data_IF_278553359261
#
_entry.id   IF_278553359261
#
_cell.length_a   1.000
_cell.length_b   1.000
_cell.length_c   1.000
_cell.angle_alpha   90.00
_cell.angle_beta   90.00
_cell.angle_gamma   90.00
#
_symmetry.space_group_name_H-M   'P 1'
#
loop_
_entity.id
_entity.type
_entity.pdbx_description
1 polymer ?
#
# COMPACT_ATOMS: atom_id res chain seq x y z
N UNK A 1 6.11 -6.20 -16.26
CA UNK A 1 5.64 -4.88 -16.03
C UNK A 1 4.17 -5.21 -15.57
N UNK A 2 4.15 -4.08 -13.91
CA UNK A 2 2.97 -4.23 -13.59
C UNK A 2 1.48 -3.26 -13.68
N UNK A 3 0.63 -3.17 -13.86
CA UNK A 3 -0.16 -2.19 -14.14
C UNK A 3 0.61 -0.44 -13.30
N UNK A 4 -0.08 0.16 -14.14
CA UNK A 4 0.64 1.77 -13.81
C UNK A 4 -0.94 1.84 -12.82
N UNK A 5 -0.02 3.04 -11.39
CA UNK A 5 -1.41 3.54 -10.56
C UNK A 5 -1.30 5.15 -11.08
N UNK A 6 -2.32 6.15 -11.33
CA UNK A 6 -1.93 7.40 -11.46
C UNK A 6 -1.54 8.40 -10.15
N UNK A 7 -0.86 9.10 -10.44
CA UNK A 7 -0.35 10.07 -9.26
C UNK A 7 -1.45 10.38 -8.35
N UNK A 8 -2.34 11.15 -8.84
CA UNK A 8 -3.52 11.57 -8.73
C UNK A 8 -4.28 10.53 -7.21
N UNK A 9 -4.56 9.62 -7.86
CA UNK A 9 -5.27 8.43 -7.12
C UNK A 9 -4.19 8.32 -5.88
N UNK A 10 -2.95 8.33 -5.71
CA UNK A 10 -1.77 8.20 -4.78
C UNK A 10 -1.59 9.19 -3.67
N UNK A 11 -1.70 10.52 -4.08
CA UNK A 11 -2.08 11.74 -3.71
C UNK A 11 -3.50 11.56 -2.59
N UNK A 12 -5.12 11.30 -3.04
CA UNK A 12 -6.17 11.41 -2.89
C UNK A 12 -6.10 10.35 -1.72
N UNK A 13 -5.41 9.41 -2.12
CA UNK A 13 -5.61 7.95 -0.40
C UNK A 13 -4.96 8.52 0.42
N UNK A 14 -3.81 9.01 -0.10
CA UNK A 14 -2.56 9.18 1.46
C UNK A 14 -3.04 9.38 2.76
N UNK A 15 -3.88 10.35 2.89
CA UNK A 15 -4.74 11.14 4.36
C UNK A 15 -5.16 9.58 4.86
N UNK A 16 -6.01 8.50 3.76
CA UNK A 16 -6.69 7.64 4.47
C UNK A 16 -5.75 6.35 4.88
N UNK A 17 -4.85 5.99 3.93
CA UNK A 17 -3.46 5.17 4.06
C UNK A 17 -2.97 5.51 5.32
N UNK A 18 -2.61 6.70 6.08
CA UNK A 18 -1.75 7.48 7.16
C UNK A 18 -2.52 7.13 8.14
N UNK A 19 -4.25 7.49 7.96
CA UNK A 19 -4.86 7.21 9.16
C UNK A 19 -5.05 5.57 9.80
N UNK A 20 -5.41 4.78 8.28
CA UNK A 20 -5.43 3.19 8.45
C UNK A 20 -4.50 2.48 9.17
N UNK A 21 -3.08 2.70 8.48
CA UNK A 21 -2.07 2.02 8.71
C UNK A 21 -2.17 1.96 10.72
N UNK A 22 -1.66 0.44 10.89
CA UNK A 22 -1.43 -0.09 11.95
C UNK A 22 -0.44 0.14 12.98
N UNK A 23 -0.58 1.64 14.03
CA UNK A 23 0.63 1.96 14.46
C UNK A 23 1.20 1.13 15.65
N UNK A 24 0.45 -0.09 16.20
CA UNK A 24 1.58 -0.64 16.83
C UNK A 24 1.86 -1.64 16.30
N UNK A 25 1.90 -1.87 15.22
CA UNK A 25 2.55 -2.97 14.15
C UNK A 25 3.83 -1.96 13.81
N UNK A 26 4.07 -0.46 13.57
CA UNK A 26 4.87 0.09 12.96
C UNK A 26 5.79 0.47 14.26
N UNK A 27 5.34 0.50 15.31
CA UNK A 27 5.82 0.75 16.95
C UNK A 27 7.10 -0.65 16.99
N UNK A 28 5.78 -1.95 16.73
CA UNK A 28 6.76 -2.95 16.95
C UNK A 28 7.74 -3.34 15.80
N UNK A 29 7.78 -2.88 14.83
CA UNK A 29 8.83 -2.99 13.72
C UNK A 29 9.95 -2.36 14.18
N UNK A 30 9.68 -0.64 14.62
CA UNK A 30 10.75 -0.10 14.65
C UNK A 30 11.87 -0.54 16.07
N UNK A 31 11.27 -1.45 17.21
CA UNK A 31 12.06 -1.56 18.42
C UNK A 31 12.72 -2.83 17.95
N UNK A 32 12.35 -3.85 16.74
CA UNK A 32 12.72 -5.12 15.78
C UNK A 32 14.14 -4.34 15.27
N UNK A 33 14.24 -3.15 14.76
CA UNK A 33 15.02 -2.41 13.44
C UNK A 33 16.47 -2.12 14.71
N UNK A 34 17.28 -2.20 14.00
CA UNK A 34 18.84 -1.58 14.50
C UNK A 34 18.90 -0.15 14.64
N UNK A 35 19.66 0.73 15.32
CA UNK A 35 19.79 2.28 15.40
C UNK A 35 19.57 3.04 14.57
N UNK A 36 20.09 2.75 13.27
CA UNK A 36 20.39 3.07 11.90
C UNK A 36 19.83 2.32 10.92
N UNK A 37 18.59 1.98 10.92
CA UNK A 37 18.09 1.05 9.82
C UNK A 37 18.09 1.20 8.48
N UNK A 38 18.75 0.26 7.26
CA UNK A 38 17.98 -0.12 6.39
C UNK A 38 16.87 -0.35 5.48
N UNK A 39 16.01 0.55 5.20
CA UNK A 39 14.68 0.11 4.94
C UNK A 39 14.18 0.47 3.65
N UNK A 40 14.00 -1.15 2.72
CA UNK A 40 13.42 -1.27 1.62
C UNK A 40 12.36 -1.31 1.34
N UNK A 41 11.63 0.00 0.72
CA UNK A 41 10.06 -0.07 0.64
C UNK A 41 9.53 -0.77 -0.87
N UNK A 42 8.93 -1.49 -0.90
CA UNK A 42 8.72 -1.86 -2.17
C UNK A 42 7.73 -1.78 -2.75
N UNK A 43 7.22 -1.16 -3.64
CA UNK A 43 6.18 -0.77 -4.76
C UNK A 43 5.72 1.03 -3.40
N UNK A 44 7.16 1.48 -3.81
CA UNK A 44 7.04 2.41 -2.89
C UNK A 44 6.24 3.87 -3.29
N UNK A 45 5.61 3.88 -4.76
CA UNK A 45 5.12 4.86 -5.84
C UNK A 45 5.41 6.26 -5.19
N UNK A 46 4.99 7.31 -4.88
CA UNK A 46 4.92 8.57 -4.37
C UNK A 46 5.58 8.25 -2.86
N UNK A 47 6.41 7.38 -2.02
CA UNK A 47 6.91 7.34 -0.98
C UNK A 47 6.26 7.99 -0.06
N UNK A 48 4.75 7.41 0.10
CA UNK A 48 3.71 7.66 1.40
C UNK A 48 4.06 6.72 2.32
N UNK A 49 4.17 5.54 2.19
CA UNK A 49 5.08 4.87 3.57
C UNK A 49 6.07 5.66 4.12
N UNK A 50 7.05 5.56 3.42
CA UNK A 50 8.73 6.17 4.02
C UNK A 50 8.00 7.70 4.74
N UNK A 51 7.14 8.23 4.65
CA UNK A 51 6.58 9.96 5.14
C UNK A 51 5.64 9.41 6.51
N UNK A 52 5.05 8.37 5.99
CA UNK A 52 4.31 7.58 7.61
C UNK A 52 4.94 7.05 8.65
N UNK A 53 6.00 6.31 8.05
CA UNK A 53 6.85 5.10 9.04
C UNK A 53 8.19 6.01 9.51
N UNK A 54 8.68 6.99 8.71
CA UNK A 54 9.77 7.25 9.41
C UNK A 54 9.90 8.18 10.40
N UNK A 55 8.82 9.17 10.40
CA UNK A 55 9.35 9.90 11.90
C UNK A 55 8.68 8.98 12.90
N UNK A 56 7.80 7.43 12.94
CA UNK A 56 7.56 6.70 13.87
C UNK A 56 8.69 6.01 14.44
N UNK A 57 10.06 6.12 13.57
CA UNK A 57 10.83 5.10 13.67
C UNK A 57 11.76 6.65 14.55
N UNK A 58 11.69 7.77 14.91
CA UNK A 58 12.32 8.66 15.43
C UNK A 58 13.50 9.15 15.41
N UNK A 59 14.61 8.42 14.17
CA UNK A 59 15.82 8.70 14.25
C UNK A 59 17.08 8.33 12.90
N UNK A 60 18.11 8.80 12.99
CA UNK A 60 18.72 8.41 11.54
C UNK A 60 18.26 7.08 10.95
N UNK A 61 18.42 6.89 10.05
CA UNK A 61 17.92 5.92 8.59
C UNK A 61 18.40 6.58 7.73
N UNK A 62 18.12 4.91 6.30
CA UNK A 62 18.67 4.90 5.22
C UNK A 62 17.64 4.45 4.74
N UNK A 63 16.42 4.61 3.67
CA UNK A 63 15.83 4.09 2.65
C UNK A 63 15.97 3.50 1.17
N UNK A 64 15.64 2.46 0.83
CA UNK A 64 15.47 2.50 -0.92
C UNK A 64 14.15 2.24 -1.46
N UNK A 65 13.54 3.15 -1.97
CA UNK A 65 12.30 3.26 -2.54
C UNK A 65 12.10 2.78 -3.75
N UNK A 66 12.35 1.08 -3.77
CA UNK A 66 11.26 0.34 -5.20
C UNK A 66 10.36 0.74 -5.73
N UNK A 67 10.45 0.94 -7.06
CA UNK A 67 9.41 0.84 -8.19
C UNK A 67 9.56 0.98 -9.21
N UNK A 68 8.57 -0.12 -10.08
CA UNK A 68 8.71 -0.41 -11.72
C UNK A 68 8.30 1.20 -12.11
N UNK A 69 7.80 1.96 -11.93
CA UNK A 69 7.79 3.62 -12.39
C UNK A 69 8.85 4.62 -12.08
N UNK A 70 9.96 4.94 -12.65
CA UNK A 70 10.61 6.24 -12.70
C UNK A 70 10.00 7.62 -12.41
N UNK A 71 8.98 7.60 -12.82
CA UNK A 71 8.35 8.83 -12.62
C UNK A 71 7.64 9.14 -11.47
N UNK A 72 6.85 7.70 -10.70
CA UNK A 72 6.66 7.82 -9.50
C UNK A 72 7.11 7.79 -8.17
N UNK A 73 8.48 7.36 -8.54
CA UNK A 73 9.72 7.62 -7.54
C UNK A 73 10.59 9.12 -7.62
N UNK A 74 10.40 9.70 -9.07
CA UNK A 74 10.67 11.19 -9.29
C UNK A 74 9.65 12.16 -8.37
N UNK A 75 8.50 12.05 -8.21
CA UNK A 75 7.34 12.05 -7.69
C UNK A 75 7.73 11.90 -6.08
N UNK A 76 8.32 10.70 -5.71
CA UNK A 76 8.38 10.19 -4.72
C UNK A 76 9.15 11.29 -3.53
N UNK A 77 10.70 11.61 -4.48
CA UNK A 77 11.59 12.61 -3.83
C UNK A 77 10.80 14.17 -4.12
N UNK A 78 10.17 14.61 -4.79
CA UNK A 78 10.07 15.84 -4.78
C UNK A 78 8.82 15.94 -3.78
N UNK A 79 8.09 14.83 -3.52
CA UNK A 79 7.10 14.91 -2.46
C UNK A 79 7.63 15.03 -0.98
N UNK A 80 8.83 14.51 -0.63
CA UNK A 80 9.64 14.39 0.29
C UNK A 80 10.13 15.22 1.00
N UNK A 81 10.63 15.95 -0.25
CA UNK A 81 11.49 17.60 -0.37
C UNK A 81 10.66 18.46 0.27
N UNK A 82 8.92 18.64 -0.59
CA UNK A 82 8.55 19.67 -0.25
C UNK A 82 8.19 19.50 1.14
N UNK A 83 7.55 18.08 1.85
CA UNK A 83 7.16 18.45 2.78
C UNK A 83 8.02 18.37 4.00
N UNK A 84 9.48 18.19 3.66
CA UNK A 84 10.35 18.70 4.89
C UNK A 84 10.79 20.28 4.70
N UNK A 85 10.61 20.61 3.64
CA UNK A 85 10.49 21.65 3.60
C UNK A 85 9.62 22.73 4.23
N UNK A 86 8.27 22.44 4.14
CA UNK A 86 6.77 22.82 4.88
C UNK A 86 6.94 22.56 6.20
N UNK A 87 7.84 21.48 6.77
CA UNK A 87 8.16 21.16 8.18
C UNK A 87 9.54 21.75 8.79
N UNK A 88 9.78 22.80 8.01
CA UNK A 88 10.87 23.94 8.39
C UNK A 88 12.55 23.08 8.45
N UNK A 89 12.59 21.34 7.80
CA UNK A 89 13.87 20.97 7.36
C UNK A 89 14.60 20.98 6.55
N UNK A 90 16.03 21.00 6.77
CA UNK A 90 16.51 21.37 5.56
C UNK A 90 16.83 20.19 4.46
N UNK A 91 16.82 20.21 3.19
CA UNK A 91 17.11 18.92 2.41
C UNK A 91 18.50 19.43 1.77
N UNK A 92 19.52 18.10 1.02
CA UNK A 92 20.54 18.35 0.19
C UNK A 92 20.38 17.03 -0.65
N UNK A 93 21.35 17.50 -1.73
CA UNK A 93 21.38 16.15 -2.36
C UNK A 93 22.80 16.05 -2.86
N UNK A 94 23.46 15.11 -2.07
CA UNK A 94 25.29 14.85 -2.14
C UNK A 94 25.30 14.02 -3.52
N UNK A 95 24.54 13.55 -4.10
CA UNK A 95 24.54 13.20 -5.75
C UNK A 95 22.78 13.17 -6.11
N UNK A 96 22.78 13.55 -7.88
CA UNK A 96 21.49 13.34 -7.94
C UNK A 96 20.53 12.64 -7.82
N UNK A 97 20.68 11.13 -7.27
CA UNK A 97 19.96 10.28 -6.92
C UNK A 97 19.84 10.17 -5.09
N UNK A 98 19.96 10.88 -4.51
CA UNK A 98 20.27 10.33 -2.95
C UNK A 98 19.97 11.88 -2.31
N UNK A 99 18.36 12.04 -1.61
CA UNK A 99 18.01 13.00 -0.74
C UNK A 99 18.38 12.70 0.13
N UNK A 100 19.09 13.86 0.82
CA UNK A 100 18.84 13.77 2.62
C UNK A 100 18.28 14.83 3.31
N UNK A 101 17.37 14.21 4.48
CA UNK A 101 16.25 15.24 4.66
C UNK A 101 16.61 15.44 6.18
N UNK A 102 17.27 16.40 6.65
CA UNK A 102 18.13 16.47 8.09
C UNK A 102 16.96 16.87 9.26
N UNK A 103 16.26 16.02 9.55
CA UNK A 103 15.44 16.70 10.89
C UNK A 103 16.18 16.25 12.10
N UNK A 104 15.22 17.28 13.39
CA UNK A 104 16.15 17.08 14.66
C UNK A 104 15.94 15.46 15.03
N UNK A 105 15.62 14.50 14.50
CA UNK A 105 15.60 13.07 15.68
C UNK A 105 16.80 12.75 14.65
N UNK A 106 17.29 13.03 13.49
CA UNK A 106 18.51 12.56 12.63
C UNK A 106 17.75 12.35 11.13
N UNK A 107 19.33 12.03 10.36
CA UNK A 107 19.10 12.17 8.88
C UNK A 107 18.42 11.10 8.22
N UNK A 108 17.34 11.44 7.41
CA UNK A 108 16.89 10.30 6.46
C UNK A 108 17.64 10.43 5.57
N UNK A 109 18.15 9.26 5.05
CA UNK A 109 18.84 9.18 3.49
C UNK A 109 17.69 8.45 2.38
N UNK A 110 17.67 8.67 1.37
CA UNK A 110 16.93 8.53 0.62
C UNK A 110 16.92 8.05 -0.98
N UNK A 111 16.87 6.65 -1.14
CA UNK A 111 17.46 6.50 -2.75
C UNK A 111 16.65 5.98 -3.33
N UNK A 112 16.54 5.76 -4.77
CA UNK A 112 15.23 5.34 -5.78
C UNK A 112 15.74 4.13 -6.25
N UNK A 113 15.30 3.11 -6.60
CA UNK A 113 16.02 1.83 -7.12
C UNK A 113 14.56 1.53 -8.58
N UNK A 114 14.98 1.73 -9.56
CA UNK A 114 14.04 1.13 -10.20
C UNK A 114 14.06 -0.04 -10.67
N UNK A 115 12.94 -1.14 -10.75
CA UNK A 115 13.05 -2.59 -10.54
C UNK A 115 11.52 -3.00 -10.79
N UNK A 116 11.69 -3.98 -11.63
CA UNK A 116 10.40 -5.15 -12.11
C UNK A 116 10.39 -5.45 -10.48
N UNK A 117 9.44 -5.93 -9.51
CA UNK A 117 9.00 -6.38 -8.63
C UNK A 117 8.55 -8.39 -8.56
N UNK A 118 8.03 -8.09 -9.93
CA UNK A 118 7.83 -9.75 -10.29
C UNK A 118 8.74 -10.46 -10.68
N UNK A 119 9.94 -9.55 -10.79
CA UNK A 119 11.32 -10.59 -11.31
C UNK A 119 11.44 -11.48 -9.86
N UNK A 120 11.09 -11.62 -8.45
CA UNK A 120 11.04 -11.46 -7.17
C UNK A 120 12.04 -11.39 -6.79
N UNK A 121 12.32 -11.69 -5.42
CA UNK A 121 13.36 -11.50 -4.60
C UNK A 121 14.78 -11.50 -5.18
N UNK A 122 15.50 -12.17 -6.22
CA UNK A 122 16.72 -12.45 -6.27
C UNK A 122 17.32 -10.95 -7.28
N UNK A 123 16.23 -10.14 -7.74
CA UNK A 123 16.28 -8.75 -8.30
C UNK A 123 16.19 -7.39 -7.57
N UNK A 124 16.49 -7.69 -5.87
CA UNK A 124 16.08 -7.03 -5.08
C UNK A 124 17.33 -7.34 -3.94
N UNK A 125 18.14 -6.00 -3.69
CA UNK A 125 19.09 -5.88 -2.62
C UNK A 125 18.90 -6.32 -0.89
N UNK A 126 18.34 -7.42 -0.95
CA UNK A 126 17.61 -7.90 0.39
C UNK A 126 18.72 -8.28 1.57
N UNK A 127 20.28 -8.53 1.24
CA UNK A 127 21.15 -8.70 1.93
C UNK A 127 21.69 -7.29 2.30
N UNK A 128 21.51 -6.32 1.75
CA UNK A 128 21.56 -4.55 2.35
C UNK A 128 20.77 -4.20 3.15
N UNK A 129 19.30 -4.70 3.19
CA UNK A 129 18.47 -4.19 4.01
C UNK A 129 18.33 -4.87 5.57
N UNK A 130 17.70 -3.91 6.54
CA UNK A 130 17.53 -4.14 7.66
C UNK A 130 16.01 -4.71 8.12
N UNK A 131 15.24 -4.21 7.19
CA UNK A 131 13.60 -4.55 7.30
C UNK A 131 13.33 -4.19 5.72
N UNK A 132 12.52 -4.77 5.16
CA UNK A 132 11.34 -4.62 3.90
C UNK A 132 10.02 -4.16 4.38
N UNK A 133 9.57 -3.22 3.49
CA UNK A 133 8.63 -2.80 3.89
C UNK A 133 7.57 -2.87 2.39
N UNK A 134 6.05 -2.59 2.15
CA UNK A 134 5.36 -2.32 1.45
C UNK A 134 3.94 -1.99 1.74
N UNK A 135 3.01 -0.90 1.06
CA UNK A 135 2.14 -0.43 0.87
C UNK A 135 0.98 -1.14 0.21
N UNK A 136 -0.13 -1.71 0.34
CA UNK A 136 -0.72 -2.27 -0.87
C UNK A 136 -0.45 -2.69 -2.40
N UNK A 137 0.57 -3.84 -1.90
CA UNK A 137 1.05 -4.51 -2.73
C UNK A 137 1.15 -5.64 -2.97
N UNK A 138 0.81 -6.39 -1.94
CA UNK A 138 0.61 -8.02 -1.81
C UNK A 138 -0.55 -8.31 -1.95
N UNK A 139 -1.46 -7.40 -1.79
CA UNK A 139 -2.59 -8.38 -2.66
C UNK A 139 -3.23 -8.01 -4.26
N UNK A 140 -2.09 -7.08 -4.70
CA UNK A 140 -1.62 -7.73 -6.24
C UNK A 140 -0.47 -8.53 -6.85
N UNK A 141 0.21 -9.05 -5.74
CA UNK A 141 0.69 -10.00 -6.00
C UNK A 141 0.42 -11.70 -6.40
N UNK A 142 1.22 -12.35 -6.82
CA UNK A 142 0.50 -14.35 -6.86
C UNK A 142 1.58 -14.76 -5.59
N UNK A 143 0.90 -15.90 -5.34
CA UNK A 143 0.85 -17.02 -4.31
C UNK A 143 2.57 -16.93 -4.20
N UNK A 144 3.08 -17.31 -5.41
CA UNK A 144 4.31 -17.80 -5.88
C UNK A 144 5.23 -16.66 -5.15
N UNK A 145 4.91 -15.42 -5.69
CA UNK A 145 5.82 -14.33 -4.87
C UNK A 145 6.21 -14.19 -3.56
N UNK A 146 4.91 -14.07 -2.97
CA UNK A 146 5.04 -14.32 -1.69
C UNK A 146 5.39 -15.44 -0.55
N UNK A 147 5.52 -16.63 -1.37
CA UNK A 147 6.24 -17.76 -1.01
C UNK A 147 7.97 -17.51 -1.28
N UNK A 148 8.20 -16.84 -2.11
CA UNK A 148 9.65 -16.49 -2.50
C UNK A 148 9.98 -15.76 -2.09
N UNK A 149 9.20 -14.22 -1.33
CA UNK A 149 10.00 -13.91 -0.56
C UNK A 149 9.88 -14.27 0.63
N UNK A 150 9.18 -14.68 1.61
CA UNK A 150 9.09 -15.57 2.60
C UNK A 150 10.04 -16.50 2.79
N UNK A 151 10.70 -16.97 1.93
CA UNK A 151 11.78 -18.14 2.08
C UNK A 151 13.59 -17.07 1.46
N UNK A 152 13.25 -16.35 0.88
CA UNK A 152 14.38 -15.44 0.89
C UNK A 152 14.90 -14.69 2.03
N UNK A 153 13.92 -13.63 2.77
CA UNK A 153 14.13 -13.24 3.92
C UNK A 153 14.19 -13.31 4.96
N UNK A 154 15.58 -12.70 5.41
CA UNK A 154 15.76 -12.67 7.35
C UNK A 154 15.74 -11.99 7.91
N UNK A 155 14.74 -10.63 7.82
CA UNK A 155 14.82 -9.50 8.25
C UNK A 155 13.54 -9.03 8.45
N UNK A 156 12.68 -8.41 9.64
CA UNK A 156 11.49 -7.64 9.75
C UNK A 156 10.92 -7.45 8.18
N UNK A 157 9.57 -8.13 7.93
CA UNK A 157 8.51 -7.57 6.78
C UNK A 157 7.28 -7.26 7.35
N UNK A 158 7.32 -5.92 6.74
CA UNK A 158 5.81 -4.88 7.51
C UNK A 158 5.15 -5.16 5.52
N UNK A 159 4.04 -5.30 5.98
CA UNK A 159 3.02 -5.38 4.54
C UNK A 159 1.92 -4.48 5.22
N UNK A 160 1.65 -3.49 4.94
CA UNK A 160 0.44 -2.53 5.34
C UNK A 160 -0.65 -2.50 4.21
N UNK A 161 -2.33 -2.30 4.62
CA UNK A 161 -3.33 -1.95 3.79
C UNK A 161 -3.10 -3.24 2.85
N UNK A 162 -2.96 -4.18 2.70
CA UNK A 162 -3.24 -5.06 1.97
C UNK A 162 -5.15 -6.06 2.02
N UNK A 163 -5.76 -5.69 1.25
CA UNK A 163 -7.12 -6.06 1.33
C UNK A 163 -7.82 -6.90 1.40
N UNK A 164 -8.28 -7.02 2.24
CA UNK A 164 -9.36 -8.31 3.10
C UNK A 164 -10.61 -8.85 2.57
N UNK A 165 -10.77 -7.92 1.94
CA UNK A 165 -12.44 -8.03 1.20
C UNK A 165 -13.59 -7.94 1.75
N UNK A 166 -13.93 -6.89 3.26
CA UNK A 166 -15.09 -6.68 4.06
C UNK A 166 -15.30 -5.27 3.49
N UNK A 167 -16.00 -5.00 2.12
CA UNK A 167 -16.19 -3.73 1.58
C UNK A 167 -17.50 -3.11 2.26
N UNK A 168 -17.51 -2.31 2.33
CA UNK A 168 -19.17 -1.46 2.95
C UNK A 168 -19.21 -0.04 2.68
N UNK A 169 -19.99 -0.26 1.71
CA UNK A 169 -20.90 1.49 1.23
C UNK A 169 -21.76 1.62 2.36
N UNK A 170 -22.20 2.82 2.34
CA UNK A 170 -23.60 3.29 3.25
C UNK A 170 -24.11 4.64 3.12
N UNK A 171 -25.37 4.55 2.65
CA UNK A 171 -26.06 3.98 3.10
C UNK A 171 -25.98 2.25 2.06
N UNK A 172 -26.81 1.13 2.53
CA UNK A 172 -26.71 0.02 1.58
C UNK A 172 -27.78 0.27 0.70
N UNK A 173 -27.36 -0.67 -0.46
CA UNK A 173 -27.83 -0.26 -1.95
C UNK A 173 -28.10 -2.13 -2.27
N UNK A 174 -29.10 -1.91 -3.13
CA UNK A 174 -29.31 -3.61 -3.62
C UNK A 174 -28.55 -4.36 -4.31
N UNK A 175 -27.46 -3.41 -4.94
CA UNK A 175 -26.45 -3.98 -6.31
C UNK A 175 -25.24 -3.68 -5.03
N UNK A 176 -25.04 -3.56 -3.93
CA UNK A 176 -23.65 -3.68 -3.15
C UNK A 176 -23.30 -5.34 -3.57
N UNK A 177 -23.83 -6.23 -3.44
CA UNK A 177 -23.58 -7.55 -3.52
C UNK A 177 -22.97 -7.88 -4.54
N UNK A 178 -23.75 -7.20 -5.90
CA UNK A 178 -23.25 -7.90 -7.00
C UNK A 178 -21.65 -7.38 -7.58
N UNK A 179 -21.90 -5.71 -7.01
CA UNK A 179 -20.71 -4.88 -7.25
C UNK A 179 -19.66 -5.37 -6.48
N UNK A 180 -19.18 -5.30 -5.38
CA UNK A 180 -18.69 -6.44 -4.40
C UNK A 180 -18.29 -7.77 -5.29
N UNK A 181 -19.08 -8.50 -5.98
CA UNK A 181 -18.77 -9.92 -6.69
C UNK A 181 -17.65 -9.24 -7.39
N UNK A 182 -18.39 -8.48 -8.63
CA UNK A 182 -17.58 -7.67 -9.55
C UNK A 182 -16.24 -7.57 -9.25
N UNK A 183 -16.14 -6.54 -8.34
CA UNK A 183 -14.39 -5.77 -7.80
C UNK A 183 -13.70 -7.14 -7.24
N UNK A 184 -14.39 -8.28 -6.38
CA UNK A 184 -13.59 -9.51 -6.06
C UNK A 184 -13.27 -10.13 -7.38
N UNK A 185 -13.72 -9.91 -8.34
CA UNK A 185 -13.34 -10.92 -9.23
C UNK A 185 -12.47 -10.38 -10.18
N UNK A 186 -12.41 -8.84 -10.42
CA UNK A 186 -11.31 -7.88 -10.71
C UNK A 186 -10.13 -7.85 -9.90
N UNK A 187 -9.76 -8.25 -8.55
CA UNK A 187 -8.79 -8.43 -7.59
C UNK A 187 -8.16 -9.17 -7.77
N UNK A 188 -8.74 -10.45 -8.88
CA UNK A 188 -7.84 -11.62 -8.44
C UNK A 188 -7.65 -11.71 -10.22
N UNK A 189 -7.36 -11.16 -10.74
CA UNK A 189 -6.98 -10.59 -12.28
C UNK A 189 -5.14 -10.80 -12.31
N UNK A 190 -4.28 -11.38 -13.31
CA UNK A 190 -3.11 -11.16 -13.01
C UNK A 190 -3.05 -9.48 -12.92
N UNK A 191 -2.38 -8.95 -12.39
CA UNK A 191 -1.62 -7.81 -12.19
C UNK A 191 0.03 -7.50 -12.67
N UNK A 192 0.84 -8.71 -13.60
CA UNK A 192 2.07 -8.60 -13.84
C UNK A 192 3.01 -9.61 -13.01
N UNK A 193 2.27 -9.81 -11.85
CA UNK A 193 2.97 -11.40 -10.68
C UNK A 193 2.35 -12.37 -10.95
N UNK A 194 1.12 -12.88 -12.00
CA UNK A 194 0.71 -14.07 -12.05
C UNK A 194 -0.93 -13.55 -11.66
N UNK A 195 -1.85 -14.57 -11.28
CA UNK A 195 -2.63 -13.85 -10.76
C UNK A 195 -2.89 -13.73 -9.26
N UNK A 196 -3.49 -12.82 -9.16
CA UNK A 196 -3.13 -11.67 -7.97
C UNK A 196 -3.74 -12.52 -6.67
N UNK A 197 -3.46 -12.27 -5.41
CA UNK A 197 -4.30 -12.50 -3.87
C UNK A 197 -5.45 -12.36 -4.10
N UNK A 198 -5.77 -10.86 -3.97
CA UNK A 198 -6.41 -10.20 -3.83
C UNK A 198 -6.98 -10.06 -2.28
N UNK A 199 -8.23 -10.80 -1.87
CA UNK A 199 -8.85 -10.42 -0.33
C UNK A 199 -8.11 -11.42 0.32
N UNK A 200 -7.21 -12.80 -0.12
CA UNK A 200 -6.77 -13.79 0.28
C UNK A 200 -4.84 -13.22 1.02
N UNK A 201 -4.68 -12.04 0.50
CA UNK A 201 -3.27 -11.87 0.69
C UNK A 201 -3.00 -11.87 2.50
N UNK A 202 -3.71 -11.36 3.23
CA UNK A 202 -3.22 -11.57 4.69
C UNK A 202 -2.73 -12.91 5.05
N UNK A 203 -4.25 -13.94 4.74
CA UNK A 203 -3.92 -15.15 5.34
C UNK A 203 -2.98 -15.65 4.31
N UNK A 204 -2.84 -15.59 3.00
CA UNK A 204 -1.72 -16.50 2.22
C UNK A 204 0.01 -15.84 3.13
N UNK A 205 -0.09 -14.83 3.35
CA UNK A 205 1.36 -14.07 3.55
C UNK A 205 1.61 -14.36 5.36
N UNK A 206 0.78 -14.81 6.01
CA UNK A 206 0.72 -14.89 7.48
C UNK A 206 1.20 -16.55 7.38
N UNK A 207 0.46 -17.68 6.40
CA UNK A 207 1.10 -18.59 5.97
C UNK A 207 2.40 -19.29 5.59
N UNK A 208 2.83 -18.31 5.09
CA UNK A 208 3.43 -18.18 4.17
C UNK A 208 5.04 -18.04 4.91
N UNK A 209 5.20 -16.32 6.14
CA UNK A 209 6.17 -16.17 6.94
C UNK A 209 6.26 -17.12 7.97
N UNK A 210 4.98 -17.57 8.63
CA UNK A 210 4.94 -18.81 9.67
C UNK A 210 5.70 -19.55 9.20
N UNK A 211 5.29 -20.33 8.24
CA UNK A 211 5.82 -21.54 7.58
C UNK A 211 7.86 -21.30 7.08
N UNK A 212 8.11 -20.02 6.73
CA UNK A 212 9.80 -19.88 6.68
C UNK A 212 9.64 -19.39 8.41
N UNK A 213 9.34 -19.83 9.80
CA UNK A 213 9.91 -19.33 11.21
C UNK A 213 9.31 -18.12 11.58
N UNK A 214 9.40 -17.06 10.60
CA UNK A 214 9.03 -16.19 11.32
C UNK A 214 7.94 -15.78 12.43
N UNK A 215 7.63 -15.04 13.35
CA UNK A 215 6.77 -14.41 13.82
C UNK A 215 5.93 -13.15 13.33
N UNK A 216 4.83 -13.81 13.27
CA UNK A 216 3.59 -13.05 12.12
C UNK A 216 2.60 -12.54 13.09
N UNK A 217 2.62 -11.14 13.12
CA UNK A 217 1.63 -10.43 13.94
C UNK A 217 0.84 -9.81 12.60
N UNK A 218 -0.87 -9.51 12.73
CA UNK A 218 -1.47 -8.72 12.13
C UNK A 218 -2.54 -7.60 12.70
N UNK A 219 -3.30 -6.59 12.17
CA UNK A 219 -4.11 -5.56 12.55
C UNK A 219 -4.57 -5.10 11.56
N UNK A 220 -6.21 -4.95 11.81
CA UNK A 220 -7.05 -4.25 11.34
C UNK A 220 -6.66 -3.19 11.06
N UNK A 221 -6.67 -2.42 9.33
CA UNK A 221 -6.22 -0.99 9.30
C UNK A 221 -7.19 -0.89 7.82
N UNK A 222 -8.35 -0.72 8.43
CA UNK A 222 -9.55 -0.26 7.15
C UNK A 222 -9.67 1.05 6.77
N UNK A 223 -9.73 1.36 5.51
CA UNK A 223 -10.05 2.97 5.24
C UNK A 223 -11.34 3.08 5.83
N UNK A 224 -11.54 3.95 6.28
CA UNK A 224 -12.98 5.06 7.46
C UNK A 224 -13.23 5.89 6.72
N UNK A 225 -13.95 6.19 5.60
CA UNK A 225 -14.13 6.81 4.37
C UNK A 225 -15.66 7.94 4.95
N UNK A 226 -15.66 8.89 5.70
CA UNK A 226 -16.80 9.64 6.20
C UNK A 226 -17.40 10.46 4.83
N UNK A 227 -18.84 10.23 5.23
CA UNK A 227 -19.61 11.76 4.37
C UNK A 227 -18.91 12.85 3.82
N UNK A 228 -18.45 13.63 4.54
CA UNK A 228 -17.79 14.57 4.67
C UNK A 228 -16.75 14.17 3.68
N UNK A 229 -15.89 13.31 3.06
CA UNK A 229 -14.74 13.06 2.30
C UNK A 229 -15.49 13.04 0.92
N UNK A 230 -16.60 13.36 0.59
CA UNK A 230 -17.03 13.33 -1.21
C UNK A 230 -16.25 12.63 -2.30
N UNK A 231 -14.76 13.48 -2.56
CA UNK A 231 -14.40 13.00 -3.69
C UNK A 231 -13.91 11.38 -3.64
N UNK A 232 -13.07 11.49 -2.22
CA UNK A 232 -12.69 9.72 -1.86
C UNK A 232 -13.50 8.86 -2.42
N UNK A 233 -14.95 8.95 -1.89
CA UNK A 233 -16.31 8.18 -1.74
C UNK A 233 -16.53 7.77 -3.13
N UNK A 234 -16.98 9.06 -3.65
CA UNK A 234 -17.18 8.67 -5.08
C UNK A 234 -16.40 8.13 -5.98
N UNK A 235 -14.67 8.45 -5.72
CA UNK A 235 -13.77 7.56 -6.83
C UNK A 235 -13.66 6.58 -6.31
N UNK A 236 -13.89 5.59 -4.99
CA UNK A 236 -13.79 4.33 -4.55
C UNK A 236 -15.16 3.81 -5.03
N UNK A 237 -16.85 4.43 -5.11
CA UNK A 237 -17.48 4.02 -5.82
C UNK A 237 -17.24 3.47 -7.48
N UNK A 238 -16.77 4.79 -8.03
CA UNK A 238 -16.70 4.75 -9.39
C UNK A 238 -15.92 3.28 -10.14
N UNK A 239 -14.61 3.19 -9.41
CA UNK A 239 -13.34 2.46 -9.02
C UNK A 239 -14.13 0.91 -8.93
N UNK A 240 -14.89 0.64 -7.94
CA UNK A 240 -15.46 -0.84 -7.89
C UNK A 240 -16.76 -0.99 -8.48
N UNK A 241 -17.04 0.10 -9.73
CA UNK A 241 -18.39 0.02 -10.57
C UNK A 241 -18.13 -0.63 -11.82
N UNK A 242 -16.33 -0.01 -12.15
CA UNK A 242 -15.82 0.21 -13.34
C UNK A 242 -15.42 -0.99 -13.60
N UNK A 243 -14.63 -1.43 -12.43
CA UNK A 243 -14.05 -3.35 -11.87
C UNK A 243 -14.81 -4.18 -12.41
N UNK A 244 -16.39 -3.93 -11.41
CA UNK A 244 -17.59 -4.90 -11.84
C UNK A 244 -18.01 -4.83 -13.19
N UNK A 245 -18.14 -3.87 -14.02
CA UNK A 245 -18.68 -3.71 -15.31
C UNK A 245 -17.44 -4.44 -16.20
N UNK A 246 -16.33 -4.36 -15.77
CA UNK A 246 -15.46 -5.00 -16.57
C UNK A 246 -15.06 -6.63 -16.38
N UNK A 247 -15.74 -7.42 -15.26
CA UNK A 247 -15.38 -8.85 -14.85
C UNK A 247 -16.61 -9.02 -15.15
N UNK A 248 -18.22 -8.55 -14.95
CA UNK A 248 -19.06 -9.37 -15.04
C UNK A 248 -20.05 -9.11 -16.34
N UNK A 249 -21.06 -10.35 -16.54
CA UNK A 249 -21.40 -10.35 -18.22
C UNK A 249 -22.19 -8.53 -18.53
N UNK A 250 -21.75 -8.23 -19.95
CA UNK A 250 -22.34 -7.24 -20.24
C UNK A 250 -24.02 -6.66 -19.96
N UNK A 251 -24.81 -7.82 -20.10
CA UNK A 251 -26.28 -7.61 -19.57
C UNK A 251 -26.89 -6.63 -18.34
N UNK A 252 -25.73 -7.15 -17.28
CA UNK A 252 -25.48 -6.66 -16.41
C UNK A 252 -25.50 -5.04 -15.77
N UNK A 253 -24.50 -4.07 -16.96
CA UNK A 253 -23.83 -3.05 -16.90
C UNK A 253 -24.84 -2.24 -16.67
N UNK A 254 -26.42 -1.96 -16.93
CA UNK A 254 -27.31 -0.95 -16.45
C UNK A 254 -27.95 -1.16 -14.92
N UNK A 255 -27.59 -2.10 -14.17
CA UNK A 255 -27.57 -2.35 -13.11
C UNK A 255 -26.23 -1.44 -12.39
N UNK A 256 -25.37 -1.94 -12.76
CA UNK A 256 -23.89 -1.21 -12.47
C UNK A 256 -23.76 0.27 -12.74
N UNK A 257 -23.86 0.50 -13.79
CA UNK A 257 -24.23 2.50 -14.24
C UNK A 257 -25.36 3.06 -12.69
N UNK A 258 -26.63 2.35 -12.67
CA UNK A 258 -27.74 2.80 -11.35
C UNK A 258 -26.84 2.87 -10.59
N UNK A 259 -26.20 1.99 -9.84
CA UNK A 259 -25.04 1.97 -8.68
C UNK A 259 -24.30 3.50 -8.57
N UNK A 260 -23.28 3.10 -9.38
CA UNK A 260 -22.18 4.27 -9.29
C UNK A 260 -23.24 5.91 -9.26
N UNK A 261 -24.19 6.18 -10.54
CA UNK A 261 -25.24 7.31 -10.17
C UNK A 261 -25.66 7.50 -8.74
N UNK A 262 -26.14 6.40 -8.22
CA UNK A 262 -26.73 6.68 -7.15
C UNK A 262 -25.83 7.01 -5.71
N UNK A 263 -24.86 6.08 -6.34
CA UNK A 263 -23.59 6.81 -5.23
C UNK A 263 -22.81 7.67 -5.44
N UNK A 264 -22.55 8.13 -6.59
CA UNK A 264 -22.23 9.92 -6.62
C UNK A 264 -22.95 10.76 -6.53
N UNK A 265 -24.59 10.37 -6.67
CA UNK A 265 -25.55 11.51 -5.64
C UNK A 265 -25.55 11.25 -4.08
N UNK A 266 -25.17 10.49 -3.88
CA UNK A 266 -24.89 10.56 -2.23
C UNK A 266 -23.36 11.23 -2.08
N UNK A 267 -22.74 10.36 -2.80
CA UNK A 267 -21.50 11.71 -1.90
C UNK A 267 -21.22 13.13 -2.61
N UNK A 268 -21.89 13.35 -3.42
CA UNK A 268 -22.30 14.59 -3.64
C UNK A 268 -22.81 15.73 -2.62
N UNK A 269 -23.76 14.72 -1.99
CA UNK A 269 -25.19 15.21 -0.78
C UNK A 269 -23.87 14.77 0.77
N UNK A 270 -22.92 14.42 0.55
CA UNK A 270 -21.98 14.25 1.80
C UNK A 270 -22.34 13.14 2.72
N UNK A 271 -23.66 12.01 2.07
CA UNK A 271 -24.03 11.32 2.62
C UNK A 271 -23.66 9.60 2.58
N UNK A 272 -23.07 9.30 1.51
CA UNK A 272 -22.30 8.39 0.81
C UNK A 272 -20.74 8.40 2.09
N UNK A 273 -20.86 6.82 2.93
CA UNK A 273 -19.86 6.77 3.70
C UNK A 273 -19.22 5.44 3.35
N UNK A 274 -18.03 4.91 3.26
CA UNK A 274 -17.17 3.72 2.55
C UNK A 274 -16.36 3.26 3.33
N UNK A 275 -15.89 2.06 3.89
CA UNK A 275 -15.39 1.25 5.05
C UNK A 275 -14.65 0.02 3.16
N UNK A 276 -13.07 0.21 3.14
CA UNK A 276 -12.61 -0.83 2.76
C UNK A 276 -11.66 -1.32 4.04
N UNK A 277 -11.79 -2.78 3.42
CA UNK A 277 -11.17 -3.67 4.42
C UNK A 277 -9.59 -3.76 3.98
N UNK A 278 -9.07 -3.91 4.86
CA UNK A 278 -7.74 -4.11 5.25
C UNK A 278 -7.14 -4.78 6.60
N UNK A 279 -5.86 -5.23 6.37
CA UNK A 279 -5.45 -6.00 7.35
C UNK A 279 -3.83 -5.70 7.02
N UNK A 280 -2.81 -4.83 8.06
CA UNK A 280 -1.61 -5.20 8.16
C UNK A 280 -1.01 -5.96 8.85
N UNK A 281 0.19 -6.73 8.41
CA UNK A 281 0.98 -7.30 8.98
C UNK A 281 2.84 -7.12 8.68
N UNK A 282 2.90 -8.15 10.38
CA UNK A 282 4.50 -7.93 10.65
C UNK A 282 5.10 -9.36 10.84
N UNK A 283 6.07 -9.45 10.47
CA UNK A 283 6.63 -10.94 10.00
C UNK A 283 8.24 -10.27 10.51
N UNK A 284 8.25 -11.04 12.21
CA UNK A 284 9.83 -10.66 12.26
C UNK A 284 10.44 -12.21 12.51
N UNK A 285 11.38 -11.86 12.02
CA UNK A 285 12.29 -13.36 11.64
C UNK A 285 12.94 -14.17 13.28
N UNK A 286 13.21 -15.46 12.99
CA UNK A 286 13.38 -15.77 13.90
C UNK A 286 15.06 -15.33 15.19
N UNK A 287 14.87 -15.51 16.26
CA UNK A 287 15.93 -14.72 17.29
C UNK A 287 17.04 -15.43 17.38
#
# INVERSE_FOLDING_TARGET
MSEPFEADWLELREPFDARARNAALAIALAEALPPRPHLLDLGAGTGSLLRWLAPILGRSQFWTLVDADASLLQRAFATIEERAILAGWTTTWPRPTTLLVHTPQGVWRVEGLVADLAAGPDALPLDKADGVVSTALCDLVSHRWVRQMAGALRVPFYAALNVDGRDRFSPPHPADGLVARGFRRDQGRDKGFGRALGPAAPAVMARAFRGAGFRVQTGPSPWLVPGATPVMADTLAEGHAQAARAALPPGIAPLLRGWAEARRAQARRGRLSVRIGHTDLLALPPH
#
